data_IF_508792461496
#
_entry.id   IF_508792461496
#
_cell.length_a   1.000
_cell.length_b   1.000
_cell.length_c   1.000
_cell.angle_alpha   90.00
_cell.angle_beta   90.00
_cell.angle_gamma   90.00
#
_symmetry.space_group_name_H-M   'P 1'
#
loop_
_entity.id
_entity.type
_entity.pdbx_description
1 polymer ?
#
# COMPACT_ATOMS: atom_id res chain seq x y z
N UNK A 1 -26.70 15.58 -3.27
CA UNK A 1 -25.50 14.44 -3.35
C UNK A 1 -24.08 14.58 -3.12
N UNK A 2 -23.83 13.71 -2.15
CA UNK A 2 -22.53 13.88 -2.14
C UNK A 2 -21.76 13.38 -3.00
N UNK A 3 -21.26 13.76 -3.62
CA UNK A 3 -19.78 13.47 -4.48
C UNK A 3 -18.33 12.40 -4.22
N UNK A 4 -18.14 11.53 -3.70
CA UNK A 4 -17.17 10.58 -3.64
C UNK A 4 -15.64 11.31 -4.44
N UNK A 5 -14.64 11.74 -3.57
CA UNK A 5 -12.83 11.74 -4.26
C UNK A 5 -12.27 10.95 -4.46
N UNK A 6 -11.44 10.56 -5.11
CA UNK A 6 -9.81 9.44 -5.46
C UNK A 6 -8.83 10.50 -4.89
N UNK A 7 -9.22 12.29 -4.90
CA UNK A 7 -8.14 12.87 -4.52
C UNK A 7 -6.98 12.76 -3.26
N UNK A 8 -5.75 12.87 -3.62
CA UNK A 8 -4.59 13.11 -2.61
C UNK A 8 -4.19 14.16 -2.07
N UNK A 9 -4.85 14.81 -0.61
CA UNK A 9 -4.84 15.94 0.02
C UNK A 9 -3.72 15.86 0.77
N UNK A 10 -2.31 16.67 0.71
CA UNK A 10 -1.85 16.66 1.86
C UNK A 10 -2.10 18.36 2.71
N UNK A 11 -1.73 18.55 4.02
CA UNK A 11 -1.50 20.03 4.72
C UNK A 11 -0.15 19.84 5.26
N UNK A 12 0.38 20.76 5.27
CA UNK A 12 1.43 21.54 5.88
C UNK A 12 0.93 22.05 6.74
N UNK A 13 1.14 21.32 8.37
CA UNK A 13 0.73 21.77 9.50
C UNK A 13 1.38 23.52 9.80
N UNK A 14 2.95 23.44 9.25
CA UNK A 14 3.82 24.45 9.87
C UNK A 14 3.22 25.79 8.99
N UNK A 15 2.80 25.41 7.92
CA UNK A 15 2.77 26.29 7.30
C UNK A 15 1.43 26.73 6.57
N UNK A 16 0.58 25.78 6.95
CA UNK A 16 -0.53 26.22 7.24
C UNK A 16 -1.48 26.09 5.48
N UNK A 17 -1.20 25.40 4.57
CA UNK A 17 -1.22 25.24 3.17
C UNK A 17 -1.79 23.89 2.53
N UNK A 18 -2.83 23.53 1.73
CA UNK A 18 -3.13 22.29 1.28
C UNK A 18 -1.97 22.26 0.01
N UNK A 19 -1.86 20.99 -0.60
CA UNK A 19 -1.17 20.68 -1.80
C UNK A 19 -1.81 19.49 -2.47
N UNK A 20 -2.27 19.68 -3.14
CA UNK A 20 -2.47 17.97 -3.77
C UNK A 20 -1.23 17.28 -4.38
N UNK A 21 -1.31 15.73 -3.57
CA UNK A 21 -0.38 14.89 -4.68
C UNK A 21 -0.58 14.72 -6.16
N UNK A 22 -0.48 15.32 -7.23
CA UNK A 22 -0.26 14.31 -8.46
C UNK A 22 0.96 12.71 -8.72
N UNK A 23 -0.15 12.15 -9.39
CA UNK A 23 0.48 10.76 -9.24
C UNK A 23 0.13 10.07 -10.62
N UNK A 24 0.94 8.97 -11.24
CA UNK A 24 0.84 8.81 -12.67
C UNK A 24 -0.33 8.08 -12.73
N UNK A 25 -1.29 8.36 -13.21
CA UNK A 25 -2.59 7.16 -13.12
C UNK A 25 -2.57 6.09 -14.43
N UNK A 26 -2.63 4.07 -13.60
CA UNK A 26 -2.49 3.51 -14.27
C UNK A 26 -3.73 3.24 -15.31
N UNK A 27 -3.07 3.17 -16.88
CA UNK A 27 -3.98 2.33 -17.41
C UNK A 27 -3.11 1.23 -18.01
N UNK A 28 -4.69 0.47 -18.63
CA UNK A 28 -4.30 -0.96 -19.12
C UNK A 28 -3.10 -1.27 -19.92
N UNK A 29 -2.58 -0.02 -20.24
CA UNK A 29 -1.10 -0.14 -21.10
C UNK A 29 0.12 0.71 -20.32
N UNK A 30 -0.30 0.84 -18.49
CA UNK A 30 0.78 1.51 -18.18
C UNK A 30 1.71 0.67 -17.23
N UNK A 31 3.33 0.93 -16.73
CA UNK A 31 3.54 0.34 -16.13
C UNK A 31 3.84 0.73 -14.45
N UNK A 32 2.28 2.01 -14.35
CA UNK A 32 1.87 2.60 -12.99
C UNK A 32 0.60 1.48 -12.94
N UNK A 33 0.42 1.77 -11.60
CA UNK A 33 -0.83 0.71 -11.10
C UNK A 33 -2.15 1.57 -10.98
N UNK A 34 -3.15 1.12 -11.03
CA UNK A 34 -4.44 1.86 -10.73
C UNK A 34 -4.66 2.31 -9.20
N UNK A 35 -5.26 3.46 -8.64
CA UNK A 35 -5.42 3.90 -7.72
C UNK A 35 -6.72 3.47 -7.53
N UNK A 36 -7.02 3.03 -6.02
CA UNK A 36 -8.44 2.97 -5.66
C UNK A 36 -9.40 3.74 -6.41
N UNK A 37 -10.73 3.42 -6.17
CA UNK A 37 -11.82 4.54 -6.92
C UNK A 37 -12.16 5.03 -5.63
N UNK A 38 -12.95 6.02 -6.15
CA UNK A 38 -13.16 7.44 -5.38
C UNK A 38 -14.47 6.20 -3.52
N UNK A 39 -14.39 6.97 -2.87
CA UNK A 39 -14.48 6.16 -1.16
C UNK A 39 -14.73 7.43 -0.30
N UNK A 40 -15.50 6.64 0.71
CA UNK A 40 -15.60 7.19 2.11
C UNK A 40 -15.42 5.97 3.43
N UNK A 41 -15.30 6.65 4.37
CA UNK A 41 -14.96 5.54 5.55
C UNK A 41 -14.46 4.51 5.74
N UNK A 42 -13.19 4.17 4.78
CA UNK A 42 -12.33 3.78 4.91
C UNK A 42 -11.16 3.83 5.81
N UNK A 43 -10.18 3.28 6.40
CA UNK A 43 -9.20 3.27 6.99
C UNK A 43 -7.84 3.61 6.08
N UNK A 44 -7.02 4.79 6.47
CA UNK A 44 -5.60 4.88 6.02
C UNK A 44 -5.11 4.85 7.23
N UNK A 45 -3.17 4.07 7.01
CA UNK A 45 -2.41 3.93 7.61
C UNK A 45 -1.12 4.43 7.08
N UNK A 46 -0.15 4.80 8.54
CA UNK A 46 1.06 4.64 7.55
C UNK A 46 2.05 3.58 7.90
N UNK A 47 2.65 2.78 7.03
CA UNK A 47 3.41 1.68 7.30
C UNK A 47 4.99 1.88 6.91
N UNK A 48 5.84 1.99 7.21
CA UNK A 48 7.05 2.62 6.98
C UNK A 48 6.50 4.15 5.85
N UNK A 49 7.43 4.20 4.11
CA UNK A 49 7.35 4.91 3.23
C UNK A 49 5.55 4.65 2.36
N UNK A 50 4.81 3.96 3.01
CA UNK A 50 3.76 3.57 2.63
C UNK A 50 2.22 4.01 3.32
N UNK A 51 1.53 4.41 2.69
CA UNK A 51 -0.01 5.00 3.17
C UNK A 51 -0.10 3.84 2.49
N UNK A 52 -1.36 3.31 3.37
CA UNK A 52 -1.97 1.76 3.18
C UNK A 52 -3.24 2.01 3.38
N UNK A 53 -4.55 1.65 2.29
CA UNK A 53 -5.62 2.03 2.21
C UNK A 53 -6.49 0.83 2.52
N UNK A 54 -7.73 0.43 3.07
CA UNK A 54 -8.49 -0.69 2.90
C UNK A 54 -9.76 -0.52 3.79
N UNK A 55 -10.95 -1.10 2.33
CA UNK A 55 -12.19 -0.90 2.51
C UNK A 55 -12.55 0.06 2.00
N UNK A 56 -14.11 0.76 2.61
CA UNK A 56 -14.61 2.32 2.50
C UNK A 56 -15.61 1.58 1.46
N UNK A 57 -17.02 2.88 1.95
CA UNK A 57 -18.32 2.17 0.97
C UNK A 57 -17.32 3.05 -1.01
N UNK A 58 -18.00 2.53 -1.55
CA UNK A 58 -17.72 2.99 -2.91
C UNK A 58 -19.04 2.60 -4.15
N UNK A 59 -19.03 2.85 -5.11
CA UNK A 59 -20.06 2.67 -6.16
C UNK A 59 -19.61 2.02 -7.43
N UNK A 60 -19.87 0.82 -7.78
CA UNK A 60 -19.47 0.14 -8.98
C UNK A 60 -20.66 -0.55 -9.71
N UNK A 61 -20.95 0.52 -11.35
CA UNK A 61 -22.09 -0.13 -11.39
C UNK A 61 -21.65 -0.83 -12.48
N UNK A 62 -21.84 -2.30 -12.51
CA UNK A 62 -21.19 -3.23 -13.31
C UNK A 62 -21.96 -4.49 -13.64
N UNK A 63 -22.92 -4.38 -13.30
CA UNK A 63 -24.27 -5.59 -13.53
C UNK A 63 -24.72 -6.47 -11.86
N UNK A 64 -23.51 -6.17 -10.70
CA UNK A 64 -24.02 -6.38 -9.36
C UNK A 64 -23.55 -5.08 -8.74
N UNK A 65 -24.30 -4.54 -7.74
CA UNK A 65 -24.12 -2.90 -7.09
C UNK A 65 -22.98 -3.50 -6.08
N UNK A 66 -21.37 -3.22 -6.33
CA UNK A 66 -20.71 -3.40 -5.03
C UNK A 66 -20.40 -2.22 -4.26
N UNK A 67 -20.88 -2.18 -3.18
CA UNK A 67 -20.78 -0.49 -1.94
C UNK A 67 -19.80 -1.14 -1.42
N UNK A 68 -18.53 -1.73 -1.67
CA UNK A 68 -17.43 -1.84 -0.41
C UNK A 68 -16.53 -2.94 -1.01
N UNK A 69 -15.56 -2.18 -0.55
CA UNK A 69 -14.11 -3.07 -1.51
C UNK A 69 -13.54 -3.59 -0.57
N UNK A 70 -13.02 -4.94 -0.50
CA UNK A 70 -12.06 -6.02 0.40
C UNK A 70 -10.38 -6.00 0.02
N UNK A 71 -9.82 -5.23 -0.98
CA UNK A 71 -8.72 -4.96 -1.56
C UNK A 71 -7.70 -3.68 -0.73
N UNK A 72 -6.24 -4.46 -0.42
CA UNK A 72 -5.61 -3.39 0.11
C UNK A 72 -4.70 -2.63 -0.77
N UNK A 73 -4.61 -1.40 -0.89
CA UNK A 73 -3.88 -0.34 -1.56
C UNK A 73 -2.77 0.23 -0.62
N UNK A 74 -1.43 0.04 -1.18
CA UNK A 74 -0.31 1.07 -0.97
C UNK A 74 0.18 2.01 -2.02
N UNK A 75 -0.20 3.04 -0.95
CA UNK A 75 1.17 4.11 -1.89
C UNK A 75 2.19 4.41 -1.68
N UNK A 76 3.45 4.66 -2.42
CA UNK A 76 4.83 5.00 -1.82
C UNK A 76 4.44 6.43 -1.66
N UNK A 77 5.19 6.98 -0.84
CA UNK A 77 4.97 8.44 0.33
C UNK A 77 6.39 9.12 -0.71
N UNK A 78 7.48 8.06 -0.70
CA UNK A 78 8.62 8.78 -1.39
C UNK A 78 8.54 9.18 -3.03
N UNK A 79 8.18 8.24 -3.73
CA UNK A 79 7.93 8.37 -5.19
C UNK A 79 6.14 8.47 -5.77
N UNK A 80 5.21 8.65 -4.65
CA UNK A 80 4.14 8.98 -5.49
C UNK A 80 3.96 8.40 -6.48
N UNK A 81 2.96 6.90 -6.14
CA UNK A 81 3.05 6.21 -6.55
C UNK A 81 1.91 5.19 -6.02
N UNK A 82 1.19 4.40 -6.69
CA UNK A 82 0.52 3.15 -6.28
C UNK A 82 1.18 1.81 -6.67
N UNK A 83 1.18 0.92 -5.84
CA UNK A 83 2.19 -0.54 -6.08
C UNK A 83 1.04 -1.72 -6.43
N UNK A 84 2.12 -2.42 -7.43
CA UNK A 84 1.21 -3.16 -7.78
C UNK A 84 0.19 -4.64 -6.88
N UNK A 85 -1.03 -4.83 -7.15
CA UNK A 85 -1.84 -5.98 -6.03
C UNK A 85 -0.99 -6.90 -6.01
N UNK A 86 -0.10 -7.85 -6.83
CA UNK A 86 0.95 -9.03 -6.46
C UNK A 86 1.49 -8.92 -5.70
N UNK A 87 1.96 -7.19 -5.18
CA UNK A 87 3.51 -7.41 -4.03
C UNK A 87 2.33 -7.30 -2.13
N UNK A 88 0.81 -7.41 -2.49
CA UNK A 88 0.29 -7.53 -1.24
C UNK A 88 -0.12 -8.54 -1.09
N UNK A 89 -0.03 -9.00 0.55
CA UNK A 89 -0.45 -10.32 0.83
C UNK A 89 -1.86 -10.74 0.19
N UNK A 90 -2.04 -12.07 -0.90
CA UNK A 90 -3.25 -12.03 -1.27
C UNK A 90 -4.05 -12.84 -0.28
N UNK A 91 -5.47 -13.20 -0.01
CA UNK A 91 -5.50 -13.88 1.20
C UNK A 91 -5.97 -15.26 0.70
N UNK A 92 -5.25 -15.17 -0.67
CA UNK A 92 -5.32 -17.13 -1.40
C UNK A 92 -4.18 -17.98 -0.29
N UNK A 93 -3.63 -17.74 0.84
CA UNK A 93 -2.85 -18.90 1.28
C UNK A 93 -3.10 -19.51 2.60
N UNK A 94 -4.64 -18.61 3.14
CA UNK A 94 -5.65 -19.20 4.25
C UNK A 94 -6.20 -19.48 4.10
N UNK A 95 -7.29 -21.60 4.19
CA UNK A 95 -8.56 -21.81 4.29
C UNK A 95 -9.77 -21.36 5.45
N UNK A 96 -9.34 -19.80 5.49
CA UNK A 96 -10.38 -18.98 6.38
C UNK A 96 -10.96 -18.35 5.42
N UNK A 97 -11.95 -17.79 6.03
CA UNK A 97 -13.17 -16.47 5.24
C UNK A 97 -12.37 -15.56 4.27
N UNK A 98 -12.97 -15.80 3.24
CA UNK A 98 -12.64 -14.55 2.47
C UNK A 98 -12.81 -13.61 2.97
N UNK A 99 -12.28 -12.47 2.81
CA UNK A 99 -12.00 -11.40 3.55
C UNK A 99 -12.83 -10.17 2.61
N UNK A 100 -14.22 -10.38 3.45
CA UNK A 100 -15.32 -9.47 2.71
C UNK A 100 -14.97 -7.66 3.27
N UNK A 101 -15.06 -7.39 2.17
CA UNK A 101 -15.03 -5.83 2.39
C UNK A 101 -15.98 -5.40 3.43
N UNK A 102 -15.61 -4.04 3.81
CA UNK A 102 -16.03 -3.22 4.98
C UNK A 102 -16.14 -2.11 4.96
N UNK A 103 -16.87 -1.36 5.06
CA UNK A 103 -16.58 0.21 5.76
C UNK A 103 -16.91 0.55 7.08
N UNK A 104 -16.97 2.22 7.31
CA UNK A 104 -17.12 2.42 8.82
C UNK A 104 -16.45 1.12 9.89
N UNK A 105 -15.16 0.44 9.91
CA UNK A 105 -13.90 -0.09 10.27
C UNK A 105 -13.37 0.36 11.00
N UNK A 106 -12.45 -0.41 11.84
CA UNK A 106 -11.35 0.63 13.01
C UNK A 106 -10.17 -0.65 12.52
N UNK A 107 -8.90 0.11 11.97
CA UNK A 107 -7.90 -0.23 11.39
C UNK A 107 -6.63 0.21 12.98
N UNK A 108 -5.68 -0.43 12.82
CA UNK A 108 -4.39 0.06 13.64
C UNK A 108 -2.73 -0.93 13.05
N UNK A 109 -1.73 -0.49 13.02
CA UNK A 109 -0.80 -1.10 12.69
C UNK A 109 0.07 -1.41 14.04
N UNK A 110 0.27 -2.80 13.56
CA UNK A 110 1.21 -3.46 15.25
C UNK A 110 2.38 -4.09 14.46
N UNK A 111 3.75 -3.54 15.60
CA UNK A 111 5.04 -3.73 14.77
C UNK A 111 5.29 -3.38 13.56
N UNK A 112 4.74 -2.17 13.20
CA UNK A 112 5.74 -1.55 11.99
C UNK A 112 5.00 -2.23 10.79
N UNK A 113 4.43 -3.23 10.40
CA UNK A 113 4.32 -4.08 9.15
C UNK A 113 3.14 -5.09 9.36
N UNK A 114 2.62 -5.42 10.50
CA UNK A 114 1.26 -5.79 10.39
C UNK A 114 -0.37 -5.11 10.95
N UNK A 115 -0.57 -5.08 9.67
CA UNK A 115 -2.59 -3.87 9.71
C UNK A 115 -3.39 -5.24 10.01
N UNK A 116 -4.29 -4.36 11.45
CA UNK A 116 -5.32 -5.00 11.83
C UNK A 116 -6.25 -4.63 11.61
N UNK A 117 -7.27 -5.24 11.42
CA UNK A 117 -8.68 -4.46 10.79
C UNK A 117 -9.72 -5.20 11.80
N UNK A 118 -10.62 -4.59 12.28
CA UNK A 118 -11.71 -4.93 13.03
C UNK A 118 -13.43 -4.50 12.89
N UNK A 119 -14.10 -4.83 13.18
CA UNK A 119 -15.80 -4.22 12.80
C UNK A 119 -16.08 -4.27 11.57
N UNK A 120 -16.66 -3.20 11.33
CA UNK A 120 -17.32 -2.63 10.06
C UNK A 120 -18.44 -3.16 9.46
N UNK A 121 -18.85 -2.52 8.27
CA UNK A 121 -20.29 -3.13 7.48
C UNK A 121 -20.01 -3.20 6.41
N UNK A 122 -21.06 -4.46 6.15
CA UNK A 122 -20.97 -4.63 4.68
C UNK A 122 -22.30 -5.51 4.42
N UNK A 123 -23.24 -5.02 4.98
CA UNK A 123 -25.08 -5.36 4.93
C UNK A 123 -25.39 -5.73 6.23
N UNK A 124 -24.37 -6.47 7.04
CA UNK A 124 -24.30 -6.81 8.41
C UNK A 124 -22.91 -6.18 9.37
N UNK A 125 -23.31 -5.85 10.31
CA UNK A 125 -21.86 -5.67 11.29
C UNK A 125 -21.35 -6.92 11.58
N UNK A 126 -20.07 -6.61 11.30
CA UNK A 126 -18.92 -7.94 11.04
C UNK A 126 -18.16 -7.66 12.58
N UNK A 127 -18.29 -8.72 13.05
CA UNK A 127 -17.57 -9.21 14.26
C UNK A 127 -15.67 -9.78 13.95
N UNK A 128 -15.65 -9.67 12.42
CA UNK A 128 -13.99 -10.39 11.79
C UNK A 128 -13.06 -9.64 12.33
N UNK A 129 -12.15 -9.90 12.92
CA UNK A 129 -10.45 -9.49 12.95
C UNK A 129 -9.85 -10.35 11.81
N UNK A 130 -9.50 -9.24 10.68
CA UNK A 130 -8.62 -9.14 9.69
C UNK A 130 -6.79 -9.13 10.11
N UNK A 131 -6.11 -9.71 9.75
CA UNK A 131 -4.02 -9.56 10.18
C UNK A 131 -3.58 -9.83 8.59
N UNK A 132 -3.54 -8.47 8.04
CA UNK A 132 -2.10 -8.50 7.00
C UNK A 132 -0.93 -8.45 7.20
N UNK A 133 -0.12 -9.19 7.20
CA UNK A 133 1.11 -8.92 7.22
C UNK A 133 1.98 -8.93 6.09
N UNK A 134 2.93 -7.49 6.08
CA UNK A 134 3.63 -7.14 5.21
C UNK A 134 4.91 -7.81 4.93
N UNK A 135 5.34 -8.08 3.98
CA UNK A 135 6.25 -8.62 3.50
C UNK A 135 7.64 -8.08 3.91
N UNK A 136 8.59 -8.16 4.87
CA UNK A 136 9.79 -7.76 5.68
C UNK A 136 10.59 -6.65 4.33
N UNK A 137 10.78 -7.27 2.94
CA UNK A 137 11.34 -6.92 1.79
C UNK A 137 10.48 -5.42 1.39
N UNK A 138 9.54 -5.22 2.11
CA UNK A 138 8.31 -3.79 1.34
C UNK A 138 9.14 -2.78 3.06
N UNK A 139 8.70 -3.91 3.97
CA UNK A 139 8.71 -3.01 5.64
C UNK A 139 8.78 -3.81 6.43
N UNK A 140 10.11 -3.43 6.79
CA UNK A 140 10.85 -3.95 7.84
C UNK A 140 9.59 -4.23 9.44
N UNK A 141 9.40 -5.16 9.95
CA UNK A 141 9.00 -5.08 11.46
C UNK A 141 9.76 -4.20 12.73
N UNK A 142 9.29 -3.70 13.45
CA UNK A 142 9.62 -3.11 14.47
C UNK A 142 10.64 -4.12 15.71
N UNK A 143 11.84 -4.23 15.85
CA UNK A 143 11.98 -4.86 16.33
C UNK A 143 13.10 -6.14 16.05
N UNK A 144 12.75 -6.01 14.68
CA UNK A 144 13.86 -6.79 13.75
C UNK A 144 15.07 -6.27 13.33
N UNK A 145 16.29 -6.68 13.64
CA UNK A 145 17.80 -5.67 12.79
C UNK A 145 17.69 -6.14 11.50
N UNK A 146 16.46 -6.74 10.59
CA UNK A 146 16.21 -6.50 9.23
C UNK A 146 16.59 -5.35 8.88
N UNK A 147 17.87 -4.42 8.35
CA UNK A 147 17.43 -3.47 7.65
C UNK A 147 16.95 -3.52 6.42
N UNK A 148 16.92 -1.99 6.08
CA UNK A 148 16.61 -1.59 4.57
C UNK A 148 17.93 -1.92 3.19
N UNK A 149 18.66 -2.28 3.75
CA UNK A 149 20.05 -2.26 3.54
C UNK A 149 19.74 -4.03 3.10
N UNK A 150 19.54 -4.31 4.19
CA UNK A 150 19.20 -6.60 4.05
C UNK A 150 18.06 -6.65 3.06
N UNK A 151 17.20 -6.23 3.57
CA UNK A 151 15.68 -5.95 2.19
C UNK A 151 16.26 -6.27 1.05
N UNK A 152 16.86 -4.81 0.68
CA UNK A 152 17.68 -5.12 -0.48
C UNK A 152 18.95 -5.84 -1.45
N UNK A 153 19.63 -6.15 -0.55
CA UNK A 153 20.69 -7.18 -0.43
C UNK A 153 19.87 -8.56 -0.71
N UNK A 154 18.90 -9.09 -0.50
CA UNK A 154 17.96 -10.00 -0.62
C UNK A 154 17.67 -10.02 -2.32
N UNK A 155 17.69 -9.23 -2.92
CA UNK A 155 17.23 -9.59 -4.36
C UNK A 155 18.52 -9.78 -5.22
N UNK A 156 18.37 -11.14 -5.43
CA UNK A 156 19.86 -11.48 -6.78
C UNK A 156 19.55 -11.16 -7.80
N UNK A 157 18.20 -10.72 -8.29
CA UNK A 157 18.52 -10.36 -9.76
C UNK A 157 17.77 -8.34 -9.98
N UNK A 158 18.02 -8.15 -10.86
CA UNK A 158 17.85 -6.91 -11.30
C UNK A 158 16.53 -6.20 -11.40
N UNK A 159 15.64 -7.05 -11.84
CA UNK A 159 14.67 -7.37 -11.98
C UNK A 159 13.15 -7.12 -10.79
N UNK A 160 13.93 -8.22 -9.59
CA UNK A 160 13.39 -7.98 -8.16
C UNK A 160 13.58 -7.24 -7.71
N UNK A 161 15.14 -6.16 -7.87
CA UNK A 161 15.85 -5.12 -6.75
C UNK A 161 14.85 -4.56 -7.14
N UNK A 162 14.58 -3.85 -8.44
CA UNK A 162 13.56 -2.84 -8.77
C UNK A 162 12.61 -2.81 -9.13
N UNK A 163 11.97 -4.21 -8.51
CA UNK A 163 11.07 -3.75 -8.20
C UNK A 163 10.16 -3.64 -7.00
N UNK A 164 11.32 -3.19 -6.26
CA UNK A 164 11.17 -2.53 -4.39
C UNK A 164 10.95 -1.18 -4.93
N UNK A 165 10.55 -0.36 -4.97
CA UNK A 165 10.57 1.47 -4.95
C UNK A 165 12.25 1.81 -4.17
N UNK A 166 12.09 1.07 -2.56
CA UNK A 166 13.05 1.38 -2.17
C UNK A 166 14.99 1.31 -2.18
N UNK A 167 14.62 0.05 -3.14
CA UNK A 167 16.06 -0.58 -4.00
C UNK A 167 16.40 0.24 -5.24
N UNK A 168 17.59 0.20 -5.50
CA UNK A 168 18.64 0.09 -6.35
C UNK A 168 19.56 -0.24 -7.07
N UNK A 169 19.56 -0.76 -8.51
CA UNK A 169 20.32 -1.78 -8.81
C UNK A 169 21.82 -1.36 -9.27
N UNK A 170 22.75 -1.99 -8.43
CA UNK A 170 24.29 -0.97 -9.19
C UNK A 170 24.62 -1.96 -10.05
N UNK A 171 25.36 -0.78 -11.05
CA UNK A 171 25.63 -2.21 -12.36
C UNK A 171 27.20 -2.00 -12.01
N UNK A 172 27.91 -1.22 -11.15
CA UNK A 172 29.37 -1.35 -11.18
C UNK A 172 29.64 -2.88 -10.65
N UNK A 173 28.76 -3.34 -9.42
CA UNK A 173 29.24 -4.51 -8.78
C UNK A 173 28.06 -5.55 -8.86
N UNK A 174 26.98 -5.04 -9.59
CA UNK A 174 25.84 -6.30 -9.74
C UNK A 174 24.77 -6.53 -8.38
N UNK A 175 24.86 -5.83 -7.75
CA UNK A 175 24.19 -5.85 -6.52
C UNK A 175 23.26 -4.69 -6.27
N UNK A 176 22.14 -5.35 -5.74
CA UNK A 176 21.14 -4.34 -5.07
C UNK A 176 21.25 -3.60 -3.94
N UNK A 177 21.21 -2.41 -3.67
CA UNK A 177 21.46 -1.50 -2.65
C UNK A 177 20.13 -0.91 -2.23
N UNK A 178 20.51 -0.07 -1.18
CA UNK A 178 19.15 0.85 -0.65
C UNK A 178 19.53 2.04 -2.23
N UNK A 179 18.49 2.38 -2.56
CA UNK A 179 18.49 3.53 -3.83
C UNK A 179 18.87 4.37 -3.26
N UNK A 180 19.13 4.82 -2.56
CA UNK A 180 20.01 6.45 -1.85
C UNK A 180 21.70 5.92 -2.29
N UNK A 181 22.13 5.20 -1.62
CA UNK A 181 23.27 4.52 -2.08
C UNK A 181 23.98 4.21 -2.69
N UNK A 182 22.87 3.78 -3.58
CA UNK A 182 23.46 3.00 -5.27
C UNK A 182 24.06 4.49 -5.90
N UNK A 183 22.96 5.75 -5.55
CA UNK A 183 23.28 6.81 -6.35
C UNK A 183 24.94 7.35 -6.07
N UNK A 184 25.18 7.23 -4.75
CA UNK A 184 26.60 7.26 -4.41
C UNK A 184 27.73 6.81 -4.75
N UNK A 185 27.69 5.76 -5.27
CA UNK A 185 28.39 4.63 -5.64
C UNK A 185 29.04 4.96 -7.61
N UNK A 186 28.00 5.17 -7.95
CA UNK A 186 28.19 5.61 -9.83
C UNK A 186 28.57 6.82 -9.89
N UNK A 187 29.19 7.74 -8.99
CA UNK A 187 30.09 8.77 -9.05
C UNK A 187 31.26 8.64 -8.84
#
# INVERSE_FOLDING_TARGET
FSKLSDELLLFNVDKQYWSEIHYPKGSDNSQYFPSPLERAFHSALIAGNYMVIYGGYMHKHKEEEACYDHKLYLFHLGCHVWLSPELIPSQEQGKGLRAQGVYGHSAFLRHGNTIVITGGFHGTVSNHILAYVLPSTLIAAQGNNFSRDDACFSHEAQSSCVSNLECGWCPTDNICYDRILCNTRDQ
#
